data_IF_135514542082
#
_entry.id   IF_135514542082
#
_cell.length_a   1.000
_cell.length_b   1.000
_cell.length_c   1.000
_cell.angle_alpha   90.00
_cell.angle_beta   90.00
_cell.angle_gamma   90.00
#
_symmetry.space_group_name_H-M   'P 1'
#
loop_
_entity.id
_entity.type
_entity.pdbx_description
1 polymer ?
#
# COMPACT_ATOMS: atom_id res chain seq x y z
N UNK A 1 -1.07 -39.85 -59.78
CA UNK A 1 -2.30 -38.99 -60.24
C UNK A 1 -2.80 -38.80 -59.06
N UNK A 2 -2.75 -37.57 -58.10
CA UNK A 2 -2.47 -36.47 -57.37
C UNK A 2 -3.42 -36.63 -56.56
N UNK A 3 -3.42 -36.31 -55.00
CA UNK A 3 -3.78 -36.10 -53.85
C UNK A 3 -4.40 -37.00 -52.82
N UNK A 4 -3.85 -36.99 -51.56
CA UNK A 4 -4.07 -36.33 -50.72
C UNK A 4 -3.45 -36.31 -49.32
N UNK A 5 -2.17 -35.78 -49.08
CA UNK A 5 -1.74 -35.65 -47.81
C UNK A 5 -1.17 -34.26 -47.56
N UNK A 6 -2.69 -33.36 -47.12
CA UNK A 6 -2.19 -32.18 -46.76
C UNK A 6 -3.18 -31.59 -45.24
N UNK A 7 -3.87 -32.27 -44.57
CA UNK A 7 -4.35 -31.93 -43.40
C UNK A 7 -4.15 -32.35 -41.91
N UNK A 8 -3.09 -32.51 -41.96
CA UNK A 8 -1.87 -33.00 -40.48
C UNK A 8 -0.97 -32.16 -40.29
N UNK A 9 -0.28 -30.68 -41.45
CA UNK A 9 0.60 -29.78 -40.98
C UNK A 9 0.09 -28.40 -40.40
N UNK A 10 -1.40 -28.19 -41.40
CA UNK A 10 -1.66 -26.95 -41.27
C UNK A 10 -2.59 -26.92 -39.26
N UNK A 11 -2.82 -27.75 -38.58
CA UNK A 11 -3.24 -27.52 -37.27
C UNK A 11 -2.29 -27.41 -36.38
N UNK A 12 -1.12 -28.11 -36.83
CA UNK A 12 -0.16 -28.11 -35.76
C UNK A 12 0.82 -26.65 -36.24
N UNK A 13 0.38 -25.71 -37.11
CA UNK A 13 1.18 -24.31 -37.45
C UNK A 13 0.13 -23.29 -36.60
N UNK A 14 -1.00 -23.66 -36.82
CA UNK A 14 -1.95 -22.75 -36.29
C UNK A 14 -2.54 -22.82 -34.31
N UNK A 15 -1.65 -23.75 -33.93
CA UNK A 15 -1.64 -23.77 -32.42
C UNK A 15 -0.78 -23.05 -31.84
N UNK A 16 0.89 -22.37 -32.86
CA UNK A 16 1.49 -21.97 -32.38
C UNK A 16 1.54 -20.18 -33.14
N UNK A 17 0.60 -20.37 -33.71
CA UNK A 17 0.22 -18.71 -34.18
C UNK A 17 -1.01 -18.30 -33.25
N UNK A 18 -1.72 -18.96 -32.20
CA UNK A 18 -2.41 -18.69 -31.15
C UNK A 18 -2.14 -18.87 -30.06
N UNK A 19 -0.63 -18.73 -29.33
CA UNK A 19 -0.38 -18.59 -28.53
C UNK A 19 -0.18 -16.86 -28.73
N UNK A 20 -1.42 -16.42 -28.17
CA UNK A 20 -1.67 -15.29 -27.56
C UNK A 20 -0.35 -14.80 -25.98
N UNK A 21 0.93 -13.99 -26.74
CA UNK A 21 1.80 -13.86 -25.91
C UNK A 21 1.42 -12.67 -24.64
N UNK A 22 0.48 -13.71 -23.64
CA UNK A 22 0.60 -13.02 -22.55
C UNK A 22 1.35 -12.29 -21.94
N UNK A 23 2.16 -11.08 -22.49
CA UNK A 23 2.84 -10.08 -22.28
C UNK A 23 2.12 -9.52 -21.52
N UNK A 24 3.06 -10.37 -19.88
CA UNK A 24 2.48 -9.22 -18.32
C UNK A 24 2.83 -7.45 -18.92
N UNK A 25 1.73 -7.01 -18.68
CA UNK A 25 1.32 -5.56 -18.97
C UNK A 25 2.17 -5.03 -17.77
N UNK A 26 3.45 -4.44 -18.76
CA UNK A 26 4.41 -3.73 -17.69
C UNK A 26 3.82 -2.34 -17.57
N UNK A 27 4.12 -1.63 -16.01
CA UNK A 27 3.10 -0.38 -15.65
C UNK A 27 4.26 0.55 -15.23
N UNK A 28 4.29 1.86 -15.32
CA UNK A 28 5.00 2.56 -14.74
C UNK A 28 4.92 3.02 -12.91
N UNK A 29 6.40 2.31 -12.21
CA UNK A 29 6.52 2.19 -11.26
C UNK A 29 7.33 3.31 -11.04
N UNK A 30 7.12 4.20 -9.66
CA UNK A 30 8.29 4.67 -8.98
C UNK A 30 9.01 3.85 -7.33
N UNK A 31 9.89 3.42 -7.55
CA UNK A 31 10.68 2.92 -6.76
C UNK A 31 11.19 4.08 -5.60
N UNK A 32 10.57 4.44 -4.65
CA UNK A 32 11.12 5.13 -3.52
C UNK A 32 12.14 4.67 -2.56
N UNK A 33 13.26 4.89 -2.87
CA UNK A 33 14.58 4.49 -1.87
C UNK A 33 15.04 5.60 -0.53
N UNK A 34 14.09 6.27 -0.25
CA UNK A 34 14.74 7.53 0.85
C UNK A 34 15.34 8.42 0.29
N UNK A 35 16.23 8.98 1.43
CA UNK A 35 17.13 10.12 1.16
C UNK A 35 18.25 9.45 0.87
N UNK A 36 19.21 9.35 -0.07
CA UNK A 36 20.89 9.16 0.21
C UNK A 36 21.73 10.27 0.94
N UNK A 37 22.28 9.61 1.35
CA UNK A 37 23.72 9.77 2.56
C UNK A 37 24.57 11.49 1.94
N UNK A 38 24.36 11.63 1.02
CA UNK A 38 25.48 13.01 0.58
C UNK A 38 24.63 14.27 0.74
N UNK A 39 24.04 14.67 1.17
CA UNK A 39 23.28 15.74 1.63
C UNK A 39 22.29 16.62 0.51
N UNK A 40 22.39 18.18 0.58
CA UNK A 40 21.65 18.91 -0.44
C UNK A 40 22.45 19.12 -1.70
N UNK A 41 23.32 18.76 -1.87
CA UNK A 41 24.02 19.39 -3.25
C UNK A 41 25.46 18.11 -3.49
N UNK A 42 24.97 16.86 -4.18
CA UNK A 42 25.32 15.53 -4.75
C UNK A 42 26.42 15.91 -5.44
N UNK A 43 27.68 15.66 -5.83
CA UNK A 43 28.74 15.59 -7.06
C UNK A 43 27.99 15.01 -8.24
N UNK A 44 28.35 14.72 -9.15
CA UNK A 44 28.12 14.03 -10.54
C UNK A 44 28.46 12.58 -10.29
N UNK A 45 29.64 12.31 -9.28
CA UNK A 45 30.25 11.15 -9.10
C UNK A 45 29.32 10.48 -8.08
N UNK A 46 28.82 11.39 -7.08
CA UNK A 46 27.71 10.99 -6.41
C UNK A 46 26.41 9.85 -6.97
N UNK A 47 25.93 11.57 -8.03
CA UNK A 47 24.66 11.45 -8.94
C UNK A 47 25.15 10.02 -9.49
N UNK A 48 25.79 9.49 -10.45
CA UNK A 48 26.13 8.15 -10.88
C UNK A 48 26.37 7.13 -9.89
N UNK A 49 26.69 7.00 -8.71
CA UNK A 49 27.33 6.48 -7.79
C UNK A 49 25.78 5.61 -7.24
N UNK A 50 24.67 6.54 -7.39
CA UNK A 50 23.54 6.31 -6.58
C UNK A 50 22.55 5.80 -8.05
N UNK A 51 22.95 6.44 -9.13
CA UNK A 51 22.14 5.71 -10.57
C UNK A 51 22.48 4.37 -10.64
N UNK A 52 24.02 3.64 -10.72
CA UNK A 52 24.32 2.55 -10.27
C UNK A 52 23.65 1.79 -9.62
N UNK A 53 23.70 2.27 -7.75
CA UNK A 53 22.94 1.75 -6.75
C UNK A 53 21.14 0.90 -7.91
N UNK A 54 20.79 2.11 -8.36
CA UNK A 54 19.21 1.65 -8.68
C UNK A 54 19.45 0.74 -9.77
N UNK A 55 20.71 1.02 -10.49
CA UNK A 55 20.62 -1.01 -11.71
C UNK A 55 21.12 -1.99 -10.88
N UNK A 56 21.78 -1.77 -9.88
CA UNK A 56 22.21 -3.06 -8.92
C UNK A 56 20.79 -3.83 -7.72
N UNK A 57 20.28 -2.33 -7.23
CA UNK A 57 19.04 -2.67 -6.66
C UNK A 57 17.80 -3.48 -7.79
N UNK A 58 17.55 -2.95 -8.70
CA UNK A 58 16.75 -3.69 -9.21
C UNK A 58 17.21 -4.89 -10.35
N UNK A 59 18.47 -4.84 -10.68
CA UNK A 59 19.03 -5.91 -10.99
C UNK A 59 19.26 -7.24 -10.52
N UNK A 60 18.97 -6.80 -8.93
CA UNK A 60 19.00 -8.21 -8.18
C UNK A 60 17.81 -8.55 -7.87
N UNK A 61 16.96 -8.27 -8.52
CA UNK A 61 15.40 -8.69 -8.98
C UNK A 61 15.05 -9.33 -10.00
N UNK A 62 15.89 -8.63 -11.15
CA UNK A 62 15.28 -9.23 -12.54
C UNK A 62 16.19 -9.86 -12.65
N UNK A 63 17.28 -10.49 -12.13
CA UNK A 63 18.42 -11.39 -11.91
C UNK A 63 18.96 -10.74 -13.46
N UNK A 64 19.24 -9.26 -13.96
CA UNK A 64 20.31 -9.10 -14.75
C UNK A 64 20.15 -7.24 -14.75
N UNK A 65 21.88 -6.96 -14.40
CA UNK A 65 21.61 -5.14 -14.25
C UNK A 65 21.32 -4.82 -15.50
N UNK A 66 21.16 -5.28 -17.16
CA UNK A 66 21.42 -5.00 -18.38
C UNK A 66 19.46 -5.02 -18.66
N UNK A 67 19.09 -5.58 -17.75
CA UNK A 67 17.16 -5.86 -17.62
C UNK A 67 16.67 -4.70 -16.96
N UNK A 68 17.43 -4.35 -15.93
CA UNK A 68 17.07 -3.04 -14.65
C UNK A 68 17.35 -1.94 -15.55
N UNK A 69 18.35 -1.48 -16.35
CA UNK A 69 18.80 -0.73 -17.55
C UNK A 69 17.97 -0.09 -18.48
N UNK A 70 17.11 -1.37 -18.77
CA UNK A 70 16.30 -1.40 -20.15
C UNK A 70 15.09 -0.81 -19.03
N UNK A 71 14.43 -1.25 -18.16
CA UNK A 71 13.45 -1.00 -17.22
C UNK A 71 13.42 0.47 -16.22
N UNK A 72 14.69 0.74 -15.76
CA UNK A 72 14.70 2.13 -15.26
C UNK A 72 14.58 2.80 -16.89
N UNK A 73 13.54 3.98 -16.47
CA UNK A 73 13.41 5.00 -17.28
C UNK A 73 13.78 6.16 -16.91
N UNK A 74 14.01 6.37 -15.66
CA UNK A 74 14.58 7.82 -14.80
C UNK A 74 14.81 7.39 -13.87
N UNK A 75 16.34 7.62 -13.33
CA UNK A 75 16.83 7.87 -11.77
C UNK A 75 16.78 9.14 -11.35
N UNK A 76 16.08 8.93 -10.23
CA UNK A 76 16.12 9.92 -9.10
C UNK A 76 17.08 10.24 -7.84
N UNK A 77 18.51 10.94 -8.65
CA UNK A 77 19.53 11.07 -8.05
C UNK A 77 20.36 11.87 -7.66
N UNK A 78 19.34 12.89 -7.44
CA UNK A 78 20.13 14.63 -6.75
C UNK A 78 19.14 14.95 -5.39
N UNK A 79 18.08 14.57 -5.59
CA UNK A 79 17.31 15.11 -4.43
C UNK A 79 16.40 14.15 -3.84
N UNK A 80 16.20 12.86 -4.24
CA UNK A 80 15.62 11.54 -3.65
C UNK A 80 16.02 10.48 -3.75
N UNK A 81 15.94 9.91 -2.91
CA UNK A 81 16.28 7.91 -4.14
C UNK A 81 16.05 7.38 -4.23
N UNK A 82 15.71 6.57 -6.05
CA UNK A 82 14.52 6.04 -6.53
C UNK A 82 14.65 6.30 -7.76
N UNK A 83 13.61 5.69 -8.39
CA UNK A 83 14.09 5.43 -9.72
C UNK A 83 12.32 5.44 -10.46
N UNK A 84 12.23 5.45 -11.66
CA UNK A 84 11.13 4.83 -12.24
C UNK A 84 11.20 3.70 -13.16
N UNK A 85 10.41 2.80 -13.28
CA UNK A 85 10.97 1.58 -13.95
C UNK A 85 9.54 1.24 -14.32
N UNK A 86 9.59 0.49 -15.91
CA UNK A 86 8.39 -0.35 -16.27
C UNK A 86 8.64 -1.83 -15.91
N UNK A 87 7.55 -1.99 -14.80
CA UNK A 87 7.51 -3.09 -14.42
C UNK A 87 6.31 -4.28 -14.71
N UNK A 88 6.53 -5.36 -14.87
CA UNK A 88 5.14 -5.84 -14.81
C UNK A 88 4.97 -5.97 -12.84
N UNK A 89 3.85 -6.74 -12.78
CA UNK A 89 3.06 -6.70 -11.49
C UNK A 89 4.01 -7.16 -10.73
N UNK A 90 4.79 -8.32 -10.79
CA UNK A 90 5.39 -9.61 -10.78
C UNK A 90 6.67 -8.86 -9.94
N UNK A 91 6.97 -8.51 -11.26
CA UNK A 91 8.51 -7.34 -10.88
C UNK A 91 8.10 -6.63 -9.56
N UNK A 92 7.21 -5.34 -10.07
CA UNK A 92 6.90 -4.73 -9.03
C UNK A 92 6.37 -4.89 -7.53
N UNK A 93 5.78 -6.21 -7.57
CA UNK A 93 5.63 -6.70 -6.37
C UNK A 93 6.73 -7.24 -5.54
N UNK A 94 8.19 -7.59 -6.26
CA UNK A 94 9.15 -7.65 -5.78
C UNK A 94 10.09 -6.99 -4.96
N UNK A 95 9.87 -5.87 -5.39
CA UNK A 95 10.49 -4.82 -4.97
C UNK A 95 9.57 -3.48 -3.63
N UNK A 96 8.29 -4.16 -3.57
CA UNK A 96 7.45 -3.56 -2.62
C UNK A 96 7.76 -4.64 -1.42
N UNK A 97 8.27 -4.31 -0.42
CA UNK A 97 8.38 -6.01 0.41
C UNK A 97 8.21 -5.51 1.85
N UNK A 98 7.52 -6.10 2.67
CA UNK A 98 7.60 -6.41 4.38
C UNK A 98 9.28 -6.68 4.87
N UNK A 99 9.95 -6.45 5.37
CA UNK A 99 11.18 -6.14 5.74
C UNK A 99 11.44 -6.68 6.96
N UNK A 100 12.34 -7.83 7.30
CA UNK A 100 12.16 -8.77 8.10
C UNK A 100 13.85 -7.71 8.49
N UNK A 101 14.27 -7.22 7.83
CA UNK A 101 15.28 -6.13 7.61
C UNK A 101 15.43 -4.74 8.37
N UNK A 102 13.57 -4.42 8.54
CA UNK A 102 13.13 -3.52 9.19
C UNK A 102 13.71 -3.27 10.49
N UNK A 103 14.59 -2.06 10.88
CA UNK A 103 15.41 -1.21 12.31
C UNK A 103 14.13 -1.99 13.35
N UNK A 104 12.82 -1.64 12.88
CA UNK A 104 11.61 -2.15 13.87
C UNK A 104 11.61 -3.26 14.33
N UNK A 105 12.24 -4.43 13.80
CA UNK A 105 12.42 -5.74 13.34
C UNK A 105 14.14 -6.06 14.26
N UNK A 106 14.33 -5.38 14.34
CA UNK A 106 16.07 -5.34 14.82
C UNK A 106 16.23 -6.28 15.97
N UNK A 107 16.93 -6.92 16.19
CA UNK A 107 17.65 -7.56 17.31
C UNK A 107 18.56 -7.63 18.35
N UNK A 108 19.03 -6.30 18.57
CA UNK A 108 19.67 -5.47 19.12
C UNK A 108 19.66 -5.48 20.59
N UNK A 109 19.82 -6.08 21.24
CA UNK A 109 19.66 -6.03 23.09
C UNK A 109 18.56 -7.19 23.50
N UNK A 110 18.41 -8.44 22.44
CA UNK A 110 18.01 -9.22 23.00
C UNK A 110 18.36 -9.94 23.09
N UNK A 111 18.06 -10.71 24.59
CA UNK A 111 18.86 -12.47 24.53
C UNK A 111 18.20 -13.46 23.40
N UNK A 112 18.44 -14.41 24.51
CA UNK A 112 18.24 -16.19 23.35
C UNK A 112 16.69 -16.24 23.52
N UNK A 113 15.74 -16.55 21.74
CA UNK A 113 14.72 -17.10 22.30
C UNK A 113 13.88 -17.98 23.46
N UNK A 114 12.90 -17.57 24.16
CA UNK A 114 12.50 -18.67 25.34
C UNK A 114 12.53 -19.53 24.96
N UNK A 115 12.50 -20.57 25.46
CA UNK A 115 12.70 -22.05 25.39
C UNK A 115 11.20 -22.93 25.40
N UNK A 116 10.04 -21.52 25.71
CA UNK A 116 8.52 -22.19 25.86
C UNK A 116 8.00 -21.49 24.49
N UNK A 117 8.94 -21.10 23.57
CA UNK A 117 8.14 -20.65 21.98
C UNK A 117 8.09 -21.96 21.32
N UNK A 118 7.67 -22.84 20.24
CA UNK A 118 7.10 -23.89 20.01
C UNK A 118 7.30 -23.36 18.20
N UNK A 119 7.42 -21.60 17.90
CA UNK A 119 6.95 -21.63 16.62
C UNK A 119 8.29 -21.58 15.67
N UNK A 120 7.66 -22.24 13.99
CA UNK A 120 9.19 -21.82 13.45
C UNK A 120 9.08 -21.03 12.73
N UNK A 121 9.87 -20.13 11.76
CA UNK A 121 10.57 -19.52 11.06
C UNK A 121 10.13 -20.16 9.37
N UNK A 122 9.52 -19.90 8.69
CA UNK A 122 9.83 -20.18 7.50
C UNK A 122 10.18 -19.68 6.24
N UNK A 123 11.07 -20.09 5.90
CA UNK A 123 12.75 -19.34 5.57
C UNK A 123 12.79 -19.04 3.81
N UNK A 124 11.61 -19.03 3.41
CA UNK A 124 11.42 -19.19 1.91
C UNK A 124 11.69 -17.76 1.16
N UNK A 125 12.14 -17.49 0.14
CA UNK A 125 12.12 -16.25 -0.34
C UNK A 125 13.60 -15.86 0.03
N UNK A 126 14.47 -16.12 0.51
CA UNK A 126 15.67 -15.08 1.79
C UNK A 126 15.10 -14.27 2.93
N UNK A 127 14.00 -15.37 3.22
CA UNK A 127 13.97 -14.25 4.95
C UNK A 127 14.07 -15.96 5.64
N UNK A 128 14.58 -14.47 6.95
CA UNK A 128 14.91 -15.34 8.08
C UNK A 128 14.69 -14.38 8.77
N UNK A 129 13.85 -15.15 10.41
CA UNK A 129 14.10 -14.96 11.26
C UNK A 129 15.25 -14.44 12.30
N UNK A 130 14.68 -13.84 13.47
CA UNK A 130 15.76 -13.29 14.23
C UNK A 130 15.51 -13.36 15.73
N UNK A 131 16.01 -12.36 16.98
CA UNK A 131 15.92 -12.66 18.21
C UNK A 131 14.45 -11.81 18.46
N UNK A 132 14.24 -10.74 17.15
CA UNK A 132 13.28 -10.14 17.32
C UNK A 132 11.70 -10.71 17.25
N UNK A 133 12.46 -10.80 15.77
CA UNK A 133 11.15 -11.60 15.04
C UNK A 133 11.27 -13.37 15.00
N UNK A 134 10.69 -13.85 16.07
CA UNK A 134 11.06 -15.30 16.37
C UNK A 134 10.34 -16.15 15.87
N UNK A 135 9.42 -15.90 15.18
CA UNK A 135 8.97 -17.12 14.03
C UNK A 135 7.68 -16.33 12.77
N UNK A 136 7.88 -16.65 11.86
CA UNK A 136 7.25 -16.64 10.52
C UNK A 136 6.86 -17.51 9.88
N UNK A 137 5.32 -17.65 9.73
CA UNK A 137 4.65 -18.40 8.53
C UNK A 137 3.12 -17.94 7.87
N UNK A 138 3.31 -18.58 6.84
CA UNK A 138 2.06 -18.11 5.53
C UNK A 138 0.93 -19.13 5.74
N UNK A 139 -0.09 -18.74 4.79
CA UNK A 139 -1.55 -19.82 5.06
C UNK A 139 -2.18 -19.18 3.45
N UNK A 140 -1.65 -20.22 2.72
CA UNK A 140 -2.75 -19.82 1.28
C UNK A 140 -3.57 -20.92 0.54
N UNK A 141 -3.78 -21.65 1.46
CA UNK A 141 -4.79 -22.81 0.79
C UNK A 141 -6.03 -22.97 0.73
N UNK A 142 -6.30 -21.88 1.64
CA UNK A 142 -8.46 -21.97 1.96
C UNK A 142 -8.32 -20.27 0.67
N UNK A 143 -6.92 -19.70 0.17
CA UNK A 143 -7.10 -18.49 -0.89
C UNK A 143 -6.94 -19.61 -2.41
N UNK A 144 -6.20 -20.81 -2.23
CA UNK A 144 -6.49 -21.16 -4.15
C UNK A 144 -7.55 -22.27 -4.14
N UNK A 145 -8.07 -22.53 -2.66
CA UNK A 145 -9.62 -23.22 -2.98
C UNK A 145 -10.51 -22.29 -3.36
N UNK A 146 -10.80 -21.48 -2.60
CA UNK A 146 -11.78 -20.53 -2.77
C UNK A 146 -11.62 -19.88 -3.87
N UNK A 147 -10.44 -19.19 -4.42
CA UNK A 147 -9.95 -18.55 -5.92
C UNK A 147 -9.86 -19.44 -7.05
N UNK A 148 -9.67 -20.59 -6.75
CA UNK A 148 -9.73 -22.25 -7.72
C UNK A 148 -8.52 -21.17 -8.73
N UNK A 149 -7.60 -20.75 -8.80
CA UNK A 149 -6.61 -20.15 -8.98
C UNK A 149 -4.91 -20.97 -8.05
N UNK A 150 -3.92 -21.02 -8.40
CA UNK A 150 -2.82 -20.97 -7.49
C UNK A 150 -2.40 -19.56 -7.55
N UNK A 151 -1.97 -19.47 -6.48
CA UNK A 151 -0.90 -17.90 -6.14
C UNK A 151 -0.22 -17.99 -6.84
N UNK A 152 -0.39 -16.61 -7.68
CA UNK A 152 0.72 -15.78 -8.82
C UNK A 152 1.52 -14.52 -7.97
N UNK A 153 2.03 -15.40 -6.58
CA UNK A 153 2.72 -14.17 -5.67
C UNK A 153 4.07 -15.74 -4.92
N UNK A 154 5.06 -15.03 -4.21
CA UNK A 154 5.88 -15.90 -4.13
C UNK A 154 4.95 -16.39 -2.62
N UNK A 155 5.51 -17.71 -2.70
CA UNK A 155 5.02 -18.37 -1.52
C UNK A 155 6.34 -17.94 -0.69
N UNK A 156 6.06 -16.97 0.74
CA UNK A 156 7.18 -16.24 1.88
C UNK A 156 5.86 -15.69 2.61
N UNK A 157 6.24 -15.78 4.09
CA UNK A 157 5.57 -14.98 5.20
C UNK A 157 6.07 -13.12 4.82
N UNK A 158 6.86 -13.47 3.71
CA UNK A 158 6.75 -11.50 3.53
C UNK A 158 5.71 -11.28 3.28
N UNK A 159 5.65 -9.56 3.38
CA UNK A 159 4.49 -8.76 3.39
C UNK A 159 4.79 -8.06 2.38
N UNK A 160 4.42 -8.14 1.02
CA UNK A 160 4.24 -7.34 -0.14
C UNK A 160 3.33 -5.96 -0.28
N UNK A 161 2.91 -5.57 0.98
CA UNK A 161 1.72 -4.85 0.47
C UNK A 161 2.07 -3.98 1.72
N UNK A 162 2.45 -4.48 2.81
CA UNK A 162 2.87 -3.24 4.21
C UNK A 162 2.25 -3.09 5.00
N UNK A 163 0.66 -3.43 5.45
CA UNK A 163 -0.29 -3.18 6.34
C UNK A 163 0.55 -4.47 7.41
N UNK A 164 0.62 -5.78 7.39
CA UNK A 164 1.22 -6.24 8.11
C UNK A 164 2.83 -5.73 8.85
N UNK A 165 3.13 -5.15 8.12
CA UNK A 165 4.61 -4.70 9.06
C UNK A 165 4.22 -3.23 9.86
N UNK A 166 3.51 -2.45 8.97
CA UNK A 166 2.72 -1.28 9.80
C UNK A 166 2.16 -1.26 11.08
N UNK A 167 1.32 -2.81 10.77
CA UNK A 167 0.64 -3.37 12.25
C UNK A 167 1.54 -3.64 13.31
N UNK A 168 2.60 -4.56 13.24
CA UNK A 168 3.65 -5.41 14.20
C UNK A 168 4.27 -4.77 14.58
N UNK A 169 4.94 -3.64 14.00
CA UNK A 169 6.04 -2.88 14.00
C UNK A 169 5.42 -1.50 15.25
N UNK A 170 3.59 -1.16 15.09
CA UNK A 170 2.99 -0.50 15.76
C UNK A 170 2.89 -1.42 17.32
N UNK A 171 2.40 -2.65 17.21
CA UNK A 171 2.40 -3.57 18.39
C UNK A 171 3.81 -3.57 18.72
N UNK A 172 4.55 -4.22 18.15
CA UNK A 172 5.87 -4.30 18.81
C UNK A 172 7.22 -4.47 18.47
N UNK A 173 7.21 -3.03 17.56
CA UNK A 173 8.17 -2.78 16.90
C UNK A 173 9.75 -2.48 18.00
N UNK A 174 10.79 -2.42 18.23
CA UNK A 174 12.09 -1.92 18.29
C UNK A 174 12.13 -0.40 18.06
N UNK A 175 12.96 0.16 19.16
CA UNK A 175 13.24 1.63 19.06
C UNK A 175 13.83 1.81 18.23
N UNK A 176 13.36 2.87 17.07
CA UNK A 176 14.40 3.40 15.69
C UNK A 176 14.17 4.83 15.68
N UNK A 177 15.40 5.51 15.74
CA UNK A 177 15.68 6.71 15.95
C UNK A 177 15.80 7.34 14.55
N UNK A 178 15.03 8.52 14.80
CA UNK A 178 15.13 9.31 13.29
C UNK A 178 14.47 8.75 11.77
N UNK A 179 13.39 7.80 12.69
CA UNK A 179 11.99 7.85 11.87
C UNK A 179 11.29 8.72 11.08
N UNK A 180 11.28 8.49 10.13
CA UNK A 180 10.32 10.06 9.34
C UNK A 180 9.58 9.38 8.17
N UNK A 181 8.49 10.09 7.08
CA UNK A 181 7.97 9.89 6.02
C UNK A 181 8.58 11.09 5.33
N UNK A 182 9.19 11.38 4.43
CA UNK A 182 9.69 12.40 3.87
C UNK A 182 10.07 13.71 4.78
N UNK A 183 10.71 12.80 5.80
CA UNK A 183 10.96 14.13 6.74
C UNK A 183 9.78 14.81 8.28
N UNK A 184 8.33 14.16 7.92
CA UNK A 184 7.67 14.46 8.41
C UNK A 184 7.55 12.75 9.75
N UNK A 185 7.10 13.92 10.33
CA UNK A 185 6.49 12.94 11.45
C UNK A 185 8.05 12.43 12.38
N UNK A 186 9.35 13.40 12.16
CA UNK A 186 10.88 12.72 12.78
C UNK A 186 10.75 12.67 13.65
N UNK A 187 11.04 11.38 14.79
CA UNK A 187 11.35 11.22 16.08
C UNK A 187 11.66 9.55 16.15
N UNK A 188 12.01 8.98 17.34
CA UNK A 188 11.70 7.85 17.53
C UNK A 188 10.71 7.05 17.57
N UNK A 189 10.02 6.29 16.41
CA UNK A 189 8.97 5.06 16.01
C UNK A 189 9.55 3.84 16.85
N UNK A 190 8.59 3.27 17.68
CA UNK A 190 8.76 2.10 18.80
C UNK A 190 7.10 1.81 18.68
N UNK A 191 7.10 0.71 18.83
CA UNK A 191 5.82 -0.75 19.43
C UNK A 191 5.38 0.18 20.91
N UNK A 192 4.18 -0.45 21.28
CA UNK A 192 3.70 -0.37 22.14
C UNK A 192 4.65 -0.89 23.39
N UNK A 193 4.89 -2.35 23.19
CA UNK A 193 5.87 -3.25 23.44
C UNK A 193 7.22 -3.25 22.81
N UNK A 194 8.27 -2.45 22.59
CA UNK A 194 9.43 -2.29 22.08
C UNK A 194 10.10 -3.85 22.20
N UNK A 195 10.17 -4.00 23.91
CA UNK A 195 10.81 -5.00 23.82
C UNK A 195 10.25 -6.33 23.92
N UNK A 196 9.00 -6.55 23.22
CA UNK A 196 8.31 -8.20 23.19
C UNK A 196 9.12 -8.59 22.01
N UNK A 197 8.73 -10.07 21.92
CA UNK A 197 9.09 -10.39 20.80
C UNK A 197 7.73 -10.72 19.70
N UNK A 198 8.01 -10.64 18.69
CA UNK A 198 6.67 -10.93 17.21
C UNK A 198 7.29 -11.77 16.51
N UNK A 199 5.76 -12.20 16.15
CA UNK A 199 5.81 -13.77 15.35
C UNK A 199 4.62 -13.12 14.28
N UNK A 200 5.60 -13.27 13.06
CA UNK A 200 4.08 -12.86 11.50
C UNK A 200 3.63 -14.38 11.21
N UNK A 201 2.07 -14.25 11.11
CA UNK A 201 1.10 -15.38 10.56
C UNK A 201 0.30 -14.76 9.71
N UNK A 202 1.30 -14.85 8.28
CA UNK A 202 0.63 -14.01 7.06
C UNK A 202 -0.71 -15.24 6.49
N UNK A 203 -2.17 -14.51 6.56
CA UNK A 203 -3.17 -15.06 6.47
C UNK A 203 -4.23 -14.81 5.50
N UNK A 204 -3.12 -13.13 4.72
CA UNK A 204 -3.78 -12.64 3.68
C UNK A 204 -2.77 -12.36 2.53
N UNK A 205 -3.87 -12.57 1.21
CA UNK A 205 -3.11 -11.93 -0.35
C UNK A 205 -4.12 -11.12 -1.15
N UNK A 206 -3.35 -10.82 -2.49
CA UNK A 206 -4.18 -9.95 -2.83
C UNK A 206 -5.66 -10.02 -3.11
N UNK A 207 -6.54 -11.24 -3.28
CA UNK A 207 -7.63 -11.47 -3.20
C UNK A 207 -8.29 -11.46 -1.77
N UNK A 208 -7.73 -11.24 -1.08
CA UNK A 208 -7.86 -10.85 0.76
C UNK A 208 -7.73 -12.19 1.71
N UNK A 209 -8.46 -12.08 2.56
CA UNK A 209 -7.92 -12.94 3.98
C UNK A 209 -9.21 -14.16 3.68
N UNK A 210 -8.69 -15.53 3.68
CA UNK A 210 -9.72 -16.34 4.00
C UNK A 210 -9.75 -17.71 4.79
N UNK A 211 -11.27 -17.74 5.31
CA UNK A 211 -11.60 -18.49 6.52
C UNK A 211 -10.26 -19.76 6.98
N UNK A 212 -10.52 -20.42 6.63
CA UNK A 212 -9.30 -21.73 6.20
C UNK A 212 -7.69 -21.09 6.63
N UNK A 213 -7.67 -20.08 6.15
CA UNK A 213 -5.94 -19.64 6.02
C UNK A 213 -6.09 -18.46 7.17
N UNK A 214 -7.10 -18.10 8.13
CA UNK A 214 -7.35 -17.12 9.29
C UNK A 214 -7.26 -18.16 10.47
N UNK A 215 -7.99 -19.86 10.02
CA UNK A 215 -8.18 -20.25 11.75
C UNK A 215 -6.94 -21.31 11.51
N UNK A 216 -6.34 -21.43 10.15
CA UNK A 216 -4.83 -22.39 10.08
C UNK A 216 -3.96 -21.40 11.41
N UNK A 217 -3.86 -20.07 11.08
CA UNK A 217 -3.19 -19.53 11.65
C UNK A 217 -3.49 -19.08 13.30
N UNK A 218 -4.39 -18.98 13.07
CA UNK A 218 -5.07 -19.32 14.84
C UNK A 218 -4.33 -20.31 15.68
N UNK A 219 -4.67 -21.63 14.91
CA UNK A 219 -4.12 -22.80 15.46
C UNK A 219 -2.88 -22.81 15.63
N UNK A 220 -1.84 -22.51 14.87
CA UNK A 220 -0.70 -22.16 14.77
C UNK A 220 -0.29 -21.22 16.36
N UNK A 221 -1.07 -20.04 16.28
CA UNK A 221 -0.44 -19.52 17.02
C UNK A 221 -0.92 -19.40 18.44
N UNK A 222 -1.88 -20.24 18.72
CA UNK A 222 -2.09 -20.96 19.65
C UNK A 222 -0.93 -22.04 20.44
N UNK A 223 -0.99 -23.36 19.33
CA UNK A 223 -0.02 -24.27 19.55
C UNK A 223 1.79 -23.57 19.75
N UNK A 224 2.21 -22.38 18.95
CA UNK A 224 3.20 -21.23 18.68
C UNK A 224 3.66 -21.31 20.35
N UNK A 225 3.06 -20.99 21.34
CA UNK A 225 2.74 -20.47 22.90
C UNK A 225 2.93 -19.22 22.92
N UNK A 226 1.88 -18.07 21.70
CA UNK A 226 2.02 -16.49 21.88
C UNK A 226 0.95 -16.04 23.02
N UNK A 227 1.19 -14.97 23.71
CA UNK A 227 0.91 -14.23 24.67
C UNK A 227 -0.20 -13.58 24.51
N UNK A 228 -0.20 -12.58 23.35
CA UNK A 228 -1.24 -12.03 22.72
C UNK A 228 -1.22 -12.03 21.10
N UNK A 229 -2.56 -11.89 20.54
CA UNK A 229 -2.68 -12.26 18.79
C UNK A 229 -3.32 -10.79 18.69
N UNK A 230 -2.41 -9.99 18.33
CA UNK A 230 -3.26 -8.44 17.48
C UNK A 230 -3.55 -9.15 15.60
N UNK A 231 -4.98 -8.75 15.73
CA UNK A 231 -5.71 -8.85 14.55
C UNK A 231 -6.47 -7.55 14.10
N UNK A 232 -5.46 -7.43 12.57
CA UNK A 232 -6.21 -5.76 11.61
C UNK A 232 -7.00 -6.66 10.90
N UNK A 233 -7.84 -7.96 10.67
CA UNK A 233 -8.69 -7.78 9.92
C UNK A 233 -10.20 -8.03 10.38
N UNK A 234 -11.32 -8.25 9.83
CA UNK A 234 -12.47 -8.19 9.55
C UNK A 234 -13.43 -8.45 8.37
N UNK A 235 -14.51 -8.55 8.49
CA UNK A 235 -15.45 -8.80 7.24
C UNK A 235 -16.35 -7.24 7.81
N UNK A 236 -17.45 -6.92 6.05
CA UNK A 236 -17.73 -5.98 6.32
C UNK A 236 -19.29 -6.10 6.88
N UNK A 237 -19.41 -7.45 6.62
CA UNK A 237 -20.89 -8.56 6.65
C UNK A 237 -20.19 -9.47 7.60
N UNK A 238 -20.05 -9.43 8.63
CA UNK A 238 -20.01 -10.50 9.95
C UNK A 238 -21.07 -11.54 9.80
N UNK A 239 -20.59 -12.67 9.23
CA UNK A 239 -21.38 -13.74 9.72
C UNK A 239 -21.83 -14.56 11.43
N UNK A 240 -22.61 -14.99 11.50
CA UNK A 240 -22.64 -15.46 12.98
C UNK A 240 -21.50 -16.33 13.58
N UNK A 241 -21.54 -16.22 14.65
CA UNK A 241 -19.88 -16.56 15.25
C UNK A 241 -19.39 -18.10 14.97
N UNK A 242 -20.63 -18.89 15.16
CA UNK A 242 -19.74 -20.23 14.94
C UNK A 242 -19.42 -20.38 13.80
N UNK A 243 -19.72 -19.53 12.01
CA UNK A 243 -19.53 -19.33 10.92
C UNK A 243 -18.16 -18.95 10.50
N UNK A 244 -18.16 -17.95 11.57
CA UNK A 244 -16.53 -16.76 11.73
C UNK A 244 -15.77 -17.57 11.94
N UNK A 245 -14.64 -17.96 10.91
CA UNK A 245 -13.01 -17.98 11.76
C UNK A 245 -12.42 -17.61 12.31
N UNK A 246 -12.97 -16.13 12.50
CA UNK A 246 -12.09 -15.20 13.63
C UNK A 246 -12.84 -15.52 14.96
N UNK A 247 -13.97 -15.66 15.34
CA UNK A 247 -14.74 -15.67 15.91
C UNK A 247 -14.32 -17.29 16.70
N UNK A 248 -14.44 -18.17 15.71
CA UNK A 248 -13.87 -19.57 16.22
C UNK A 248 -12.14 -19.84 16.69
N UNK A 249 -11.65 -18.84 16.06
CA UNK A 249 -10.09 -19.27 16.14
C UNK A 249 -9.96 -17.65 17.67
N UNK A 250 -10.72 -17.51 17.81
CA UNK A 250 -10.03 -16.02 18.59
C UNK A 250 -10.75 -16.82 20.15
N UNK A 251 -11.99 -17.29 20.33
CA UNK A 251 -12.43 -18.17 21.12
C UNK A 251 -11.60 -19.22 21.90
N UNK A 252 -11.41 -19.84 20.91
CA UNK A 252 -10.09 -21.08 21.45
C UNK A 252 -8.61 -20.29 21.78
N UNK A 253 -8.16 -19.21 21.80
CA UNK A 253 -7.11 -18.43 21.76
C UNK A 253 -7.17 -18.15 23.55
N UNK A 254 -8.19 -17.19 23.63
CA UNK A 254 -9.05 -16.43 24.89
C UNK A 254 -9.21 -18.33 25.75
N UNK A 255 -9.92 -18.75 25.26
CA UNK A 255 -10.37 -20.31 26.66
C UNK A 255 -8.67 -20.47 27.04
N UNK A 256 -7.71 -20.13 26.14
CA UNK A 256 -6.29 -20.78 26.39
C UNK A 256 -5.61 -20.06 27.10
N UNK A 257 -6.13 -18.91 27.71
CA UNK A 257 -5.40 -17.32 28.05
C UNK A 257 -5.04 -16.16 27.36
N UNK A 258 -4.55 -16.71 25.83
CA UNK A 258 -4.51 -16.25 25.13
C UNK A 258 -5.36 -14.46 24.50
N UNK A 259 -4.86 -13.58 25.12
CA UNK A 259 -5.52 -12.09 24.74
C UNK A 259 -5.79 -12.06 23.04
N UNK A 260 -7.27 -12.01 22.90
CA UNK A 260 -7.10 -11.01 21.23
C UNK A 260 -7.62 -10.09 20.94
N UNK A 261 -6.69 -8.99 20.44
CA UNK A 261 -6.91 -7.93 20.16
C UNK A 261 -7.33 -7.34 18.65
N UNK A 262 -8.55 -6.91 18.55
CA UNK A 262 -9.05 -6.69 16.60
C UNK A 262 -9.77 -5.47 16.41
N UNK A 263 -9.54 -5.14 15.21
CA UNK A 263 -10.23 -3.02 14.79
C UNK A 263 -11.60 -3.68 14.66
N UNK A 264 -12.35 -2.25 15.07
CA UNK A 264 -13.77 -2.97 14.85
C UNK A 264 -14.10 -2.59 13.28
N UNK A 265 -13.24 -2.71 12.42
CA UNK A 265 -13.91 -2.02 10.85
C UNK A 265 -13.54 -0.68 10.67
N UNK A 266 -13.51 0.03 9.06
CA UNK A 266 -13.99 1.15 8.43
C UNK A 266 -14.72 1.67 8.23
N UNK A 267 -15.79 0.43 7.93
CA UNK A 267 -17.57 1.07 7.48
C UNK A 267 -18.33 1.84 8.08
N UNK A 268 -18.10 2.54 9.72
CA UNK A 268 -18.31 3.73 9.60
C UNK A 268 -19.02 4.53 8.91
N UNK A 269 -19.92 5.83 9.67
CA UNK A 269 -20.25 6.10 10.41
C UNK A 269 -22.05 5.32 11.01
N UNK A 270 -22.11 4.16 9.77
CA UNK A 270 -23.47 3.90 10.09
C UNK A 270 -23.87 2.86 11.13
N UNK A 271 -24.63 3.18 12.29
CA UNK A 271 -25.18 1.85 13.12
C UNK A 271 -25.42 0.59 12.83
N UNK A 272 -24.20 -0.23 13.62
CA UNK A 272 -24.28 -1.24 13.11
C UNK A 272 -22.75 -1.77 11.97
N UNK A 273 -22.50 -1.05 12.18
CA UNK A 273 -20.81 -1.02 11.01
C UNK A 273 -19.85 -1.74 12.00
N UNK A 274 -20.26 -2.36 12.86
CA UNK A 274 -18.84 -2.83 13.58
C UNK A 274 -18.84 -3.75 13.77
N UNK A 275 -17.03 -4.23 13.20
CA UNK A 275 -17.06 -5.60 12.82
C UNK A 275 -15.81 -6.09 14.28
N UNK A 276 -15.94 -7.64 14.30
CA UNK A 276 -15.36 -8.10 15.46
C UNK A 276 -16.00 -8.17 16.82
N UNK A 277 -17.20 -7.94 17.02
CA UNK A 277 -17.96 -7.36 17.93
C UNK A 277 -18.26 -8.65 19.14
N UNK A 278 -17.48 -9.91 19.19
CA UNK A 278 -17.28 -11.02 19.82
C UNK A 278 -17.24 -10.40 21.27
N UNK A 279 -17.97 -11.16 22.49
CA UNK A 279 -17.50 -10.77 23.56
C UNK A 279 -16.32 -11.33 23.96
N UNK A 280 -15.66 -11.98 23.98
CA UNK A 280 -14.12 -12.23 24.19
C UNK A 280 -12.95 -11.51 23.70
N UNK A 281 -13.73 -10.51 22.48
CA UNK A 281 -12.23 -10.06 21.59
C UNK A 281 -12.39 -8.72 22.17
N UNK A 282 -10.81 -7.78 22.51
CA UNK A 282 -10.89 -6.90 22.74
C UNK A 282 -11.22 -5.98 21.43
N UNK A 283 -12.21 -5.26 21.18
CA UNK A 283 -12.42 -4.65 19.97
C UNK A 283 -11.86 -3.19 19.77
N UNK A 284 -11.32 -2.56 19.04
CA UNK A 284 -10.88 -1.44 18.96
C UNK A 284 -10.97 -0.17 17.99
N UNK A 285 -11.77 1.01 18.48
CA UNK A 285 -12.09 1.49 17.60
C UNK A 285 -10.69 2.72 17.09
N UNK A 286 -10.98 3.38 16.20
CA UNK A 286 -9.86 4.51 15.62
C UNK A 286 -9.99 5.70 16.19
N UNK A 287 -9.57 6.55 16.53
CA UNK A 287 -9.51 8.44 16.77
C UNK A 287 -8.10 8.74 16.05
N UNK A 288 -8.38 10.19 16.12
CA UNK A 288 -7.49 10.95 15.87
C UNK A 288 -6.47 11.63 17.19
N UNK A 289 -5.42 11.45 17.09
CA UNK A 289 -4.35 12.30 18.14
C UNK A 289 -4.23 13.83 17.58
N UNK A 290 -3.42 14.68 18.57
CA UNK A 290 -3.18 15.93 18.46
C UNK A 290 -2.40 16.12 17.31
N UNK A 291 -1.36 15.49 16.79
CA UNK A 291 -0.59 15.49 16.05
C UNK A 291 -1.06 15.39 14.23
N UNK A 292 -0.78 16.93 13.67
CA UNK A 292 -1.65 16.88 12.33
C UNK A 292 -0.55 17.08 11.27
N UNK A 293 -0.48 16.44 10.00
CA UNK A 293 -0.15 17.00 8.60
C UNK A 293 -0.36 18.20 7.75
N UNK A 294 -0.78 18.95 8.00
CA UNK A 294 -1.46 20.19 7.13
C UNK A 294 -1.10 20.69 6.37
N UNK A 295 -2.22 20.61 5.26
CA UNK A 295 -1.30 21.25 3.92
C UNK A 295 -2.59 22.96 3.75
N UNK A 296 -2.81 24.18 3.39
CA UNK A 296 -3.43 25.18 3.26
C UNK A 296 -3.65 25.30 1.48
N UNK A 297 -4.81 24.87 1.46
CA UNK A 297 -5.43 25.60 0.06
C UNK A 297 -5.77 26.90 -0.02
N UNK A 298 -4.85 27.62 -0.64
CA UNK A 298 -5.71 28.91 -0.72
C UNK A 298 -6.32 29.53 -2.35
N UNK A 299 -7.54 29.59 -2.18
CA UNK A 299 -7.71 30.10 -3.78
C UNK A 299 -7.55 32.01 -3.72
N UNK A 300 -7.62 31.82 -5.14
CA UNK A 300 -7.82 33.06 -5.94
C UNK A 300 -8.50 34.54 -5.11
N UNK A 301 -9.73 34.15 -4.64
CA UNK A 301 -10.48 35.11 -4.18
C UNK A 301 -9.87 35.10 -2.38
N UNK A 302 -8.60 34.62 -2.05
CA UNK A 302 -8.08 34.55 -1.32
C UNK A 302 -8.85 33.80 0.40
N UNK A 303 -9.45 33.07 0.07
CA UNK A 303 -9.72 32.29 1.34
C UNK A 303 -9.14 31.15 0.96
N UNK A 304 -8.74 30.71 2.41
CA UNK A 304 -7.72 29.84 3.32
C UNK A 304 -8.58 28.39 3.20
N UNK A 305 -7.97 27.03 3.07
CA UNK A 305 -8.98 25.64 3.79
C UNK A 305 -7.73 25.23 4.14
N UNK A 306 -7.91 24.58 5.14
CA UNK A 306 -7.01 23.92 5.98
C UNK A 306 -7.34 22.22 5.77
N UNK A 307 -6.52 21.72 4.81
CA UNK A 307 -6.40 20.07 4.53
C UNK A 307 -5.26 19.47 4.96
N UNK A 308 -4.85 18.63 4.73
CA UNK A 308 -3.61 17.48 5.39
C UNK A 308 -3.15 16.97 3.57
N UNK A 309 -2.24 16.37 4.09
CA UNK A 309 -0.95 16.12 3.99
C UNK A 309 0.21 15.58 3.81
N UNK A 310 0.78 14.38 3.59
CA UNK A 310 1.92 13.79 3.12
C UNK A 310 2.73 14.11 2.31
N UNK A 311 2.21 14.38 1.22
CA UNK A 311 3.44 14.53 -0.08
C UNK A 311 4.85 15.72 0.30
N UNK A 312 5.52 14.81 -0.45
CA UNK A 312 7.03 15.36 0.13
C UNK A 312 7.17 16.63 -0.11
N UNK A 313 6.86 16.80 -1.07
CA UNK A 313 6.45 18.64 -1.56
C UNK A 313 5.28 19.44 -1.73
N UNK A 314 5.36 20.26 -0.89
CA UNK A 314 4.70 21.41 -1.17
C UNK A 314 4.73 22.23 -2.93
N UNK A 315 3.68 22.53 -3.22
CA UNK A 315 3.61 23.89 -4.19
C UNK A 315 4.83 25.56 -3.78
N UNK A 316 5.51 25.84 -4.90
CA UNK A 316 5.73 27.16 -3.93
C UNK A 316 5.07 28.10 -4.21
N UNK A 317 5.05 28.62 -2.65
CA UNK A 317 3.62 29.49 -2.26
C UNK A 317 3.32 30.58 -2.53
N UNK A 318 4.55 31.23 -3.79
CA UNK A 318 4.28 32.32 -4.10
C UNK A 318 3.78 32.14 -6.01
N UNK A 319 3.61 30.82 -6.61
CA UNK A 319 2.64 30.53 -7.55
C UNK A 319 1.46 30.00 -7.72
N UNK A 320 0.75 30.88 -8.03
CA UNK A 320 -0.37 30.56 -8.65
C UNK A 320 -0.45 29.56 -9.96
N UNK A 321 -1.86 28.36 -9.59
CA UNK A 321 -1.67 27.70 -10.85
C UNK A 321 -3.41 27.77 -11.04
N UNK A 322 -3.74 28.04 -12.33
CA UNK A 322 -5.53 27.53 -12.79
C UNK A 322 -5.75 26.64 -12.29
N UNK A 323 -7.20 26.01 -11.36
CA UNK A 323 -7.72 25.11 -11.22
C UNK A 323 -8.86 24.21 -12.18
N UNK A 324 -8.68 23.00 -12.13
CA UNK A 324 -9.70 22.71 -12.91
C UNK A 324 -10.44 21.35 -12.11
N UNK A 325 -11.88 21.21 -12.02
CA UNK A 325 -12.50 20.03 -11.98
C UNK A 325 -11.53 18.63 -13.01
N UNK A 326 -12.29 17.12 -12.37
CA UNK A 326 -12.02 15.95 -12.67
C UNK A 326 -13.17 15.76 -14.00
N UNK A 327 -14.74 16.69 -13.58
CA UNK A 327 -15.71 17.02 -14.42
C UNK A 327 -15.04 17.90 -16.23
N UNK A 328 -14.62 18.54 -15.43
CA UNK A 328 -14.39 19.84 -16.79
C UNK A 328 -12.85 18.86 -17.54
N UNK A 329 -12.26 18.50 -17.10
CA UNK A 329 -11.07 17.62 -17.33
C UNK A 329 -11.83 16.56 -18.30
N UNK A 330 -12.94 16.38 -18.37
CA UNK A 330 -13.26 14.96 -18.88
C UNK A 330 -12.84 14.54 -20.09
N UNK A 331 -12.00 13.39 -20.41
CA UNK A 331 -11.84 13.02 -21.87
C UNK A 331 -13.27 12.49 -22.71
N UNK A 332 -12.98 12.88 -23.79
CA UNK A 332 -14.16 12.82 -24.83
C UNK A 332 -14.72 11.42 -24.68
N UNK A 333 -14.05 10.18 -24.57
CA UNK A 333 -14.93 9.31 -24.38
C UNK A 333 -15.32 8.45 -23.17
N UNK A 334 -14.41 9.43 -22.26
CA UNK A 334 -15.15 8.99 -20.34
C UNK A 334 -16.42 9.40 -19.99
N UNK A 335 -16.59 8.07 -19.27
CA UNK A 335 -18.40 8.68 -18.43
C UNK A 335 -18.29 9.94 -17.62
N UNK A 336 -19.04 10.89 -17.24
CA UNK A 336 -19.39 11.98 -17.00
C UNK A 336 -19.22 11.76 -15.07
N UNK A 337 -19.57 10.34 -14.54
CA UNK A 337 -19.26 9.61 -13.42
C UNK A 337 -18.22 9.12 -13.29
N UNK A 338 -17.13 8.86 -14.37
CA UNK A 338 -15.89 8.53 -13.85
C UNK A 338 -14.50 9.59 -13.41
N UNK A 339 -14.73 10.86 -14.29
CA UNK A 339 -13.98 11.77 -14.32
C UNK A 339 -13.72 12.45 -13.06
N UNK A 340 -14.79 12.84 -12.34
CA UNK A 340 -14.87 13.45 -10.68
C UNK A 340 -14.40 12.48 -10.34
N UNK A 341 -14.10 11.59 -9.70
CA UNK A 341 -13.23 10.49 -9.23
C UNK A 341 -12.12 10.57 -9.73
N UNK A 342 -11.61 11.07 -10.93
CA UNK A 342 -10.06 10.54 -11.50
C UNK A 342 -9.56 9.59 -11.67
N UNK A 343 -10.37 8.68 -12.29
CA UNK A 343 -10.50 7.25 -12.72
C UNK A 343 -9.26 7.07 -13.73
N UNK A 344 -8.30 6.24 -13.88
CA UNK A 344 -7.50 6.03 -14.82
C UNK A 344 -8.30 5.75 -16.28
N UNK A 345 -8.08 6.50 -17.43
CA UNK A 345 -8.27 6.72 -18.88
C UNK A 345 -9.67 8.29 -18.93
N UNK A 346 -9.49 8.28 -17.62
CA UNK A 346 -11.55 9.49 -17.27
C UNK A 346 -11.06 10.95 -18.07
N UNK A 347 -9.85 11.08 -17.51
CA UNK A 347 -9.06 12.67 -17.55
C UNK A 347 -8.49 12.80 -19.38
N UNK A 348 -8.47 14.39 -19.86
CA UNK A 348 -7.60 14.68 -20.96
C UNK A 348 -6.50 15.52 -20.41
N UNK A 349 -5.37 14.97 -20.69
CA UNK A 349 -4.20 15.51 -20.27
C UNK A 349 -3.87 17.34 -20.95
N UNK A 350 -4.58 17.39 -22.22
CA UNK A 350 -4.49 18.98 -22.44
C UNK A 350 -4.89 19.59 -21.55
N UNK A 351 -6.49 19.43 -20.87
CA UNK A 351 -7.15 20.60 -20.26
C UNK A 351 -6.31 20.18 -18.93
N UNK A 352 -5.55 19.07 -18.62
CA UNK A 352 -4.79 19.29 -17.55
C UNK A 352 -3.90 19.89 -17.12
N UNK A 353 -2.85 19.67 -18.07
CA UNK A 353 -1.67 19.83 -17.90
C UNK A 353 -1.33 21.22 -17.46
N UNK A 354 0.14 21.30 -16.57
CA UNK A 354 -0.20 22.98 -15.79
C UNK A 354 -0.96 23.36 -15.25
N UNK A 355 -2.23 22.63 -14.31
CA UNK A 355 -3.11 22.99 -13.37
C UNK A 355 -3.02 22.24 -12.60
N UNK A 356 -3.84 22.69 -11.18
CA UNK A 356 -3.74 21.70 -9.91
C UNK A 356 -5.50 21.02 -10.25
N UNK A 357 -5.48 19.95 -10.17
CA UNK A 357 -6.61 19.05 -10.70
C UNK A 357 -7.34 18.78 -9.56
N UNK A 358 -9.16 19.09 -9.59
CA UNK A 358 -9.89 18.98 -8.04
C UNK A 358 -10.38 17.56 -8.23
N UNK A 359 -10.39 16.32 -7.82
CA UNK A 359 -10.68 15.13 -7.52
C UNK A 359 -11.76 15.11 -6.44
N UNK A 360 -12.88 14.02 -6.24
CA UNK A 360 -13.31 13.55 -4.84
C UNK A 360 -13.48 12.51 -4.97
N UNK A 361 -13.65 12.25 -3.41
CA UNK A 361 -12.51 10.88 -2.68
C UNK A 361 -13.82 9.63 -2.93
N UNK A 362 -13.55 8.48 -3.37
CA UNK A 362 -14.35 7.15 -3.94
C UNK A 362 -13.98 6.62 -4.84
N UNK A 363 -14.43 5.15 -4.99
CA UNK A 363 -14.65 4.50 -6.32
C UNK A 363 -13.17 3.88 -6.34
N UNK A 364 -12.12 4.41 -6.46
CA UNK A 364 -10.73 4.01 -6.29
C UNK A 364 -9.80 4.76 -5.46
N UNK A 365 -8.63 4.52 -5.16
CA UNK A 365 -7.63 4.85 -4.25
C UNK A 365 -7.63 5.84 -3.82
N UNK A 366 -7.00 6.53 -2.47
CA UNK A 366 -6.53 8.16 -2.83
C UNK A 366 -5.46 8.50 -3.26
N UNK A 367 -4.41 7.26 -3.15
CA UNK A 367 -3.13 7.46 -4.06
C UNK A 367 -3.19 7.87 -5.10
N UNK A 368 -3.73 6.31 -5.47
CA UNK A 368 -3.72 6.28 -7.31
C UNK A 368 -4.65 7.69 -7.88
N UNK A 369 -5.47 8.03 -7.26
CA UNK A 369 -5.83 9.66 -7.69
C UNK A 369 -4.51 10.08 -8.37
N UNK A 370 -4.01 10.73 -7.37
CA UNK A 370 -2.87 11.42 -7.23
C UNK A 370 -1.63 11.02 -8.24
N UNK A 371 -1.84 9.41 -8.64
CA UNK A 371 -0.77 9.07 -9.57
C UNK A 371 -1.11 9.34 -11.25
N UNK A 372 -3.05 9.38 -11.22
CA UNK A 372 -3.53 9.66 -12.51
C UNK A 372 -3.17 10.91 -12.60
N UNK A 373 -3.47 11.59 -11.81
CA UNK A 373 -3.70 13.30 -11.68
C UNK A 373 -1.76 13.84 -12.20
N UNK A 374 -0.92 12.77 -11.84
CA UNK A 374 0.26 13.45 -12.18
C UNK A 374 0.68 13.07 -13.63
N UNK A 375 -0.11 11.63 -13.89
CA UNK A 375 0.37 10.99 -15.36
C UNK A 375 -0.59 11.74 -16.64
N UNK A 376 -1.25 12.60 -15.92
CA UNK A 376 -2.31 13.53 -17.22
C UNK A 376 -1.33 15.16 -17.03
N UNK A 377 -0.29 15.28 -16.85
CA UNK A 377 0.49 16.37 -16.22
C UNK A 377 -0.10 17.53 -15.09
N UNK A 378 -0.96 17.25 -14.46
CA UNK A 378 -1.48 18.14 -13.42
C UNK A 378 -0.14 18.14 -12.02
N UNK A 379 -0.01 19.61 -11.83
CA UNK A 379 1.13 20.03 -11.09
C UNK A 379 0.92 19.73 -9.97
N UNK A 380 -0.78 19.89 -9.54
CA UNK A 380 -0.61 19.23 -7.97
C UNK A 380 -1.95 18.99 -8.16
N UNK A 381 -3.16 18.12 -6.97
CA UNK A 381 -4.21 17.61 -6.56
C UNK A 381 -5.01 18.26 -5.50
N UNK A 382 -6.08 18.73 -5.47
CA UNK A 382 -6.87 18.59 -4.07
C UNK A 382 -8.09 17.90 -4.43
N UNK A 383 -8.24 16.94 -3.09
CA UNK A 383 -8.66 15.69 -3.07
C UNK A 383 -10.04 16.26 -2.08
N UNK A 384 -10.87 16.34 -2.76
CA UNK A 384 -12.53 16.45 -1.89
C UNK A 384 -12.81 15.16 -1.23
N UNK A 385 -13.40 15.36 0.23
CA UNK A 385 -14.27 13.94 0.61
C UNK A 385 -15.72 14.01 -0.13
N UNK A 386 -16.12 12.94 0.06
CA UNK A 386 -17.86 13.29 -0.19
C UNK A 386 -18.24 12.68 0.83
N UNK A 387 -19.70 12.61 0.43
CA UNK A 387 -20.40 12.92 2.15
C UNK A 387 -20.69 12.05 2.61
N UNK A 388 -20.40 10.77 2.48
CA UNK A 388 -19.55 9.73 3.46
C UNK A 388 -18.71 10.32 4.71
N UNK A 389 -17.39 10.22 3.81
CA UNK A 389 -16.32 10.70 4.49
C UNK A 389 -16.07 12.07 5.60
N UNK A 390 -17.36 13.15 5.16
CA UNK A 390 -17.78 14.04 6.00
C UNK A 390 -16.12 14.98 6.07
N UNK A 391 -15.68 14.83 7.23
CA UNK A 391 -15.08 15.49 7.97
C UNK A 391 -13.76 14.56 8.41
N UNK A 392 -13.67 13.36 7.84
CA UNK A 392 -12.63 12.49 7.83
C UNK A 392 -11.34 12.94 7.35
N UNK A 393 -10.32 13.85 7.94
CA UNK A 393 -9.05 14.28 7.13
C UNK A 393 -8.04 13.02 7.54
N UNK A 394 -6.89 12.58 6.38
CA UNK A 394 -6.13 11.51 6.42
C UNK A 394 -4.94 12.37 5.24
N UNK A 395 -3.90 11.98 6.26
CA UNK A 395 -2.56 12.38 5.69
C UNK A 395 -2.02 11.82 4.07
N UNK A 396 -2.61 11.57 3.22
CA UNK A 396 -1.91 10.75 2.36
C UNK A 396 -0.48 10.98 1.45
N UNK A 397 0.38 10.41 1.34
CA UNK A 397 1.84 10.35 0.39
C UNK A 397 1.31 10.67 -0.95
N UNK A 398 0.54 11.67 -1.17
CA UNK A 398 0.74 11.62 -3.12
C UNK A 398 2.49 11.74 -4.01
N UNK A 399 1.86 11.30 -5.19
CA UNK A 399 3.36 11.65 -5.93
C UNK A 399 3.54 13.50 -6.76
N UNK A 400 2.17 13.72 -6.11
CA UNK A 400 2.54 15.58 -6.13
C UNK A 400 1.57 16.02 -5.20
N UNK A 401 2.54 17.44 -5.01
CA UNK A 401 1.50 18.17 -3.99
C UNK A 401 0.16 18.36 -3.97
N UNK A 402 -0.18 17.79 -2.74
CA UNK A 402 -2.15 17.33 -2.66
C UNK A 402 -2.46 17.77 -1.46
N UNK A 403 -3.37 18.06 -1.83
CA UNK A 403 -4.11 18.35 -0.19
C UNK A 403 -5.60 17.80 0.21
N UNK A 404 -5.91 16.80 0.85
CA UNK A 404 -7.31 16.37 1.32
C UNK A 404 -8.03 17.69 2.23
N UNK A 405 -9.31 17.53 1.68
CA UNK A 405 -10.10 18.48 2.42
C UNK A 405 -11.51 18.16 2.59
N UNK A 406 -12.36 18.20 3.84
CA UNK A 406 -13.51 18.06 4.51
C UNK A 406 -14.84 18.49 3.08
N UNK A 407 -15.63 17.53 3.23
CA UNK A 407 -16.36 17.69 2.35
C UNK A 407 -17.59 18.85 2.42
N UNK A 408 -17.58 20.01 3.32
CA UNK A 408 -17.80 21.61 3.15
C UNK A 408 -16.79 22.34 2.55
N UNK A 409 -15.94 22.10 2.60
CA UNK A 409 -14.56 22.53 1.98
C UNK A 409 -14.55 22.28 0.83
N UNK A 410 -14.68 21.37 0.32
CA UNK A 410 -14.52 20.31 -1.18
C UNK A 410 -16.03 21.00 -2.16
N UNK A 411 -17.07 20.91 -1.32
CA UNK A 411 -17.51 22.04 -2.11
C UNK A 411 -18.28 23.33 -2.24
N UNK A 412 -17.44 24.03 -1.73
CA UNK A 412 -17.21 25.45 -1.95
C UNK A 412 -16.07 25.52 -2.68
N UNK A 413 -14.60 24.73 -2.96
CA UNK A 413 -14.14 25.10 -4.22
C UNK A 413 -14.38 24.44 -6.02
N UNK A 414 -15.31 23.61 -5.26
CA UNK A 414 -16.29 23.04 -6.38
C UNK A 414 -16.74 24.05 -7.23
N UNK A 415 -17.67 24.60 -6.18
CA UNK A 415 -18.49 26.14 -6.32
C UNK A 415 -17.77 27.20 -7.26
N UNK A 416 -16.59 27.31 -6.45
CA UNK A 416 -15.56 28.43 -7.30
C UNK A 416 -15.40 28.31 -8.27
N UNK A 417 -14.51 27.23 -8.68
CA UNK A 417 -14.48 26.44 -9.80
C UNK A 417 -15.24 26.89 -11.10
N UNK A 418 -16.56 26.37 -10.82
CA UNK A 418 -17.37 26.83 -11.76
C UNK A 418 -18.12 28.47 -12.01
N UNK A 419 -17.90 29.39 -10.76
CA UNK A 419 -18.04 30.31 -10.72
C UNK A 419 -17.14 31.78 -11.15
N UNK A 420 -15.78 31.31 -11.43
CA UNK A 420 -14.76 32.03 -11.65
C UNK A 420 -13.67 31.49 -13.13
N UNK A 421 -14.65 31.93 -14.39
CA UNK A 421 -14.29 31.37 -15.34
C UNK A 421 -13.15 32.23 -15.92
#
# INVERSE_FOLDING_TARGET
MARSISQGLFLLVLCILLQDHIQALKQSYIVYLGSHSFGQNPSSVDQESVTNSHYDFLGSYMGSIDLAKEAIFYSYNKHINGFAALLDEDEAANVASVWPESHSFSDEGFGPIPKRWRGKCQTEDNFSCNRKLIGARYYFKGYESSVGQKLNETLSARDYEGHGSHTLSTAGGSFVPGASVFGKGNGTASGGSPKARVAAYKACWSKGCFDADILAAFEDAISDGVDVITMSLGSDDPPEFFESAISVGSFHAVALGITVVASGGNSGPTLGSVSNNEPWIFTVGASTIDRNFVSYVTLGNKKIFKGASLSQYGSPSNKKYPLISGLEAKAWSASSFHAPYCLNGSLDAEKVKGKILFCVRGVNGRIEKGVIAASVGAVGMILANDMDSGNEIISDPHVLPASLVDYESGNYIYSYINRTK
#
